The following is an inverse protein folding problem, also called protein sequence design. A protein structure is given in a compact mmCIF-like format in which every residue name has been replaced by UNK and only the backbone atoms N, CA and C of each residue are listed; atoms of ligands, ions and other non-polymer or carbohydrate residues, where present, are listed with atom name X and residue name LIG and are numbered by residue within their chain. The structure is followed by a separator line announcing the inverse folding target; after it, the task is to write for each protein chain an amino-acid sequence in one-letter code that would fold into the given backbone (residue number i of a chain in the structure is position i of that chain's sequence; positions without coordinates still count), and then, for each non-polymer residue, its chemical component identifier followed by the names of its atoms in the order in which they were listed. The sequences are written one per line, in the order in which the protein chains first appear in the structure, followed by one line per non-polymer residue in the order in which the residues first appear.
data_IF_669073704725
#
_entry.id   IF_669073704725
#
_cell.length_a   1.000
_cell.length_b   1.000
_cell.length_c   1.000
_cell.angle_alpha   90.00
_cell.angle_beta   90.00
_cell.angle_gamma   90.00
#
_symmetry.space_group_name_H-M   'P 1'
#
loop_
_entity.id
_entity.type
_entity.pdbx_description
1 polymer ?
#
# COMPACT_ATOMS: atom_id res chain seq x y z
N UNK A 1 28.21 -3.80 -38.60
CA UNK A 1 27.17 -2.93 -38.07
C UNK A 1 25.88 -2.59 -38.31
N UNK A 2 24.69 -4.05 -38.41
CA UNK A 2 24.01 -3.94 -39.31
C UNK A 2 22.73 -4.94 -38.77
N UNK A 3 22.93 -5.22 -37.28
CA UNK A 3 22.00 -6.75 -37.35
C UNK A 3 20.99 -6.22 -35.96
N UNK A 4 21.92 -5.26 -35.46
CA UNK A 4 20.68 -5.14 -33.81
C UNK A 4 19.18 -4.08 -34.42
N UNK A 5 19.10 -3.38 -35.46
CA UNK A 5 18.38 -2.09 -35.54
C UNK A 5 16.72 -3.28 -36.03
N UNK A 6 17.23 -4.29 -36.87
CA UNK A 6 16.17 -5.13 -37.30
C UNK A 6 15.23 -6.34 -35.99
N UNK A 7 15.76 -6.23 -35.16
CA UNK A 7 15.23 -6.74 -33.73
C UNK A 7 14.28 -6.34 -33.65
N UNK A 8 14.60 -4.80 -33.07
CA UNK A 8 13.71 -4.13 -32.32
C UNK A 8 12.08 -3.62 -33.08
N UNK A 9 12.20 -3.78 -34.47
CA UNK A 9 11.20 -3.23 -35.37
C UNK A 9 10.15 -4.38 -35.04
N UNK A 10 10.48 -5.75 -35.35
CA UNK A 10 9.67 -6.44 -35.50
C UNK A 10 9.06 -6.77 -34.07
N UNK A 11 9.16 -5.94 -33.22
CA UNK A 11 8.35 -6.91 -31.81
C UNK A 11 7.72 -5.39 -31.44
N UNK A 12 7.53 -4.30 -32.02
CA UNK A 12 6.38 -2.87 -32.40
C UNK A 12 5.54 -3.32 -33.44
N UNK A 13 5.65 -4.02 -34.22
CA UNK A 13 4.33 -4.55 -35.25
C UNK A 13 3.69 -5.23 -34.51
N UNK A 14 4.32 -6.25 -33.94
CA UNK A 14 3.20 -7.23 -33.33
C UNK A 14 2.35 -7.15 -32.28
N UNK A 15 2.82 -5.65 -31.31
CA UNK A 15 1.61 -5.43 -30.55
C UNK A 15 0.39 -4.59 -31.20
N UNK A 16 0.08 -4.19 -32.58
CA UNK A 16 -0.83 -3.59 -33.45
C UNK A 16 -1.91 -4.28 -32.96
N UNK A 17 -1.52 -5.70 -33.62
CA UNK A 17 -2.44 -6.58 -34.00
C UNK A 17 -3.21 -6.94 -33.07
N UNK A 18 -2.81 -6.87 -31.60
CA UNK A 18 -3.56 -7.89 -30.23
C UNK A 18 -4.67 -6.55 -29.55
N UNK A 19 -4.47 -5.84 -30.59
CA UNK A 19 -5.54 -4.60 -29.66
C UNK A 19 -6.84 -4.56 -30.46
N UNK A 20 -6.77 -4.88 -31.65
CA UNK A 20 -8.34 -4.97 -32.45
C UNK A 20 -8.92 -6.25 -32.26
N UNK A 21 -9.81 -7.02 -31.10
CA UNK A 21 -11.14 -7.47 -31.65
C UNK A 21 -11.91 -7.19 -29.92
N UNK A 22 -12.41 -6.24 -29.60
CA UNK A 22 -13.55 -5.95 -28.90
C UNK A 22 -14.92 -5.49 -29.67
N UNK A 23 -15.51 -6.63 -29.78
CA UNK A 23 -16.72 -5.90 -30.88
C UNK A 23 -17.58 -5.14 -29.74
N UNK A 24 -17.93 -4.39 -30.60
CA UNK A 24 -18.90 -3.14 -30.27
C UNK A 24 -20.29 -3.40 -30.16
N UNK A 25 -20.71 -4.15 -30.55
CA UNK A 25 -21.89 -4.51 -31.00
C UNK A 25 -22.94 -4.54 -30.30
N UNK A 26 -23.10 -4.32 -29.23
CA UNK A 26 -24.10 -3.94 -27.58
C UNK A 26 -24.04 -3.13 -27.15
N UNK A 27 -25.39 -2.30 -27.01
CA UNK A 27 -26.22 -0.91 -26.26
C UNK A 27 -26.13 0.23 -27.39
N UNK A 28 -26.89 0.48 -27.67
CA UNK A 28 -27.18 1.90 -28.18
C UNK A 28 -27.68 3.21 -27.06
N UNK A 29 -27.58 4.11 -27.51
CA UNK A 29 -28.06 5.31 -26.65
C UNK A 29 -26.99 6.06 -25.49
N UNK A 30 -26.31 7.29 -25.70
CA UNK A 30 -26.33 8.87 -25.40
C UNK A 30 -26.07 8.99 -23.81
N UNK A 31 -25.17 9.99 -23.43
CA UNK A 31 -24.53 11.30 -24.20
C UNK A 31 -23.42 11.52 -23.13
N UNK A 32 -22.05 11.40 -23.66
CA UNK A 32 -21.33 12.81 -23.53
C UNK A 32 -21.31 13.42 -21.84
N UNK A 33 -19.96 13.18 -21.03
CA UNK A 33 -18.55 14.29 -21.13
C UNK A 33 -17.45 13.27 -20.79
N UNK A 34 -16.49 14.15 -21.29
CA UNK A 34 -15.21 13.27 -20.82
C UNK A 34 -14.04 14.10 -20.04
N UNK A 35 -14.17 13.13 -18.84
CA UNK A 35 -13.03 13.24 -17.93
C UNK A 35 -12.36 12.38 -17.45
N UNK A 36 -11.70 11.50 -18.54
CA UNK A 36 -10.81 10.29 -17.33
C UNK A 36 -9.54 10.93 -17.47
N UNK A 37 -8.94 11.32 -16.43
CA UNK A 37 -7.89 11.53 -16.28
C UNK A 37 -7.14 10.05 -16.78
N UNK A 38 -5.85 9.77 -17.85
CA UNK A 38 -5.18 8.67 -17.87
C UNK A 38 -5.25 7.44 -16.68
N UNK A 39 -5.69 6.97 -16.40
CA UNK A 39 -5.14 5.54 -15.47
C UNK A 39 -4.38 4.73 -15.99
N UNK A 40 -3.24 4.73 -15.38
CA UNK A 40 -2.19 4.88 -16.41
C UNK A 40 -2.05 2.96 -15.20
N UNK A 41 -2.43 2.30 -15.78
CA UNK A 41 -2.76 0.55 -15.26
C UNK A 41 -1.08 0.30 -15.46
N UNK A 42 -0.07 0.59 -14.50
CA UNK A 42 0.63 -0.23 -13.97
C UNK A 42 0.48 -1.09 -12.76
N UNK A 43 0.45 -2.50 -13.53
CA UNK A 43 0.73 -3.45 -12.34
C UNK A 43 1.72 -3.50 -11.33
N UNK A 44 1.18 -3.68 -10.06
CA UNK A 44 2.21 -4.23 -9.03
C UNK A 44 1.32 -3.88 -7.77
N UNK A 45 2.19 -4.88 -6.87
CA UNK A 45 1.42 -5.32 -5.60
C UNK A 45 1.57 -4.34 -4.68
N UNK A 46 1.54 -3.07 -4.83
CA UNK A 46 1.42 -1.31 -4.32
C UNK A 46 -0.20 -1.28 -3.16
N UNK A 47 -0.01 -0.95 -2.18
CA UNK A 47 -0.94 -0.78 -1.51
C UNK A 47 -1.39 0.61 -1.84
N UNK A 48 -3.17 0.97 -2.17
CA UNK A 48 -3.22 2.24 -2.41
C UNK A 48 -3.28 2.82 -1.59
N UNK A 49 -3.23 4.86 -1.75
CA UNK A 49 -2.07 5.78 -1.18
C UNK A 49 -3.29 6.21 0.12
N UNK A 50 -4.75 5.94 -0.32
CA UNK A 50 -6.08 6.27 0.76
C UNK A 50 -6.14 4.96 1.42
N UNK A 51 -5.70 3.74 1.26
CA UNK A 51 -5.67 2.46 2.29
C UNK A 51 -4.89 2.98 3.78
N UNK A 52 -5.47 2.43 4.99
CA UNK A 52 -5.57 2.68 6.42
C UNK A 52 -4.43 1.80 6.76
N UNK A 53 -3.31 1.89 6.82
CA UNK A 53 -2.44 1.69 8.27
C UNK A 53 -2.61 1.27 9.81
N UNK A 54 -2.84 0.22 10.27
CA UNK A 54 -3.32 0.02 11.28
C UNK A 54 -2.23 -0.94 12.16
N UNK A 55 -1.96 0.02 13.39
CA UNK A 55 -0.55 -0.28 14.21
C UNK A 55 -1.30 -0.54 15.88
N UNK A 56 -1.29 -1.80 16.02
CA UNK A 56 -1.68 -2.26 17.87
C UNK A 56 -0.59 -1.49 19.03
N UNK A 57 -0.83 -0.26 19.90
CA UNK A 57 -0.13 -0.65 21.12
C UNK A 57 -0.26 1.22 21.24
N UNK A 58 0.28 1.75 22.00
CA UNK A 58 0.35 2.72 21.97
C UNK A 58 1.39 3.92 21.12
N UNK A 59 1.48 3.38 20.47
CA UNK A 59 2.39 3.58 18.89
C UNK A 59 3.46 4.92 19.11
N UNK A 60 4.45 4.98 20.57
CA UNK A 60 5.12 5.97 20.67
C UNK A 60 6.48 5.40 20.33
N UNK A 61 7.37 6.36 19.93
CA UNK A 61 8.53 6.09 19.56
C UNK A 61 9.37 4.84 20.34
N UNK A 62 9.49 4.98 21.33
CA UNK A 62 9.94 3.88 22.59
C UNK A 62 9.40 2.43 21.82
N UNK A 63 8.01 2.15 21.71
CA UNK A 63 7.45 1.02 21.40
C UNK A 63 7.39 0.59 20.23
N UNK A 64 7.61 1.45 19.01
CA UNK A 64 8.38 1.40 17.61
C UNK A 64 9.52 0.58 17.62
N UNK A 65 10.29 1.29 18.36
CA UNK A 65 11.77 0.55 18.55
C UNK A 65 11.88 -0.53 19.17
N UNK A 66 10.93 -0.96 20.63
CA UNK A 66 11.16 -2.00 21.12
C UNK A 66 9.88 -3.57 20.89
N UNK A 67 9.81 -2.99 19.21
CA UNK A 67 8.74 -3.76 18.46
C UNK A 67 9.48 -5.30 17.98
N UNK A 68 8.96 -6.62 18.15
CA UNK A 68 9.55 -8.02 17.67
C UNK A 68 9.56 -7.23 16.06
N UNK A 69 10.94 -7.58 15.56
CA UNK A 69 11.32 -8.05 14.41
C UNK A 69 11.65 -6.47 13.78
N UNK A 70 11.58 -5.58 14.83
CA UNK A 70 12.14 -3.83 14.60
C UNK A 70 13.85 -4.32 14.62
N UNK A 71 14.23 -3.42 13.12
CA UNK A 71 15.62 -2.82 13.53
C UNK A 71 15.77 -1.60 13.29
N UNK A 72 16.59 -0.79 13.59
CA UNK A 72 17.25 0.59 13.32
C UNK A 72 18.07 0.59 12.58
N UNK A 73 17.74 1.56 11.12
CA UNK A 73 19.78 1.85 10.67
C UNK A 73 20.80 2.45 10.71
N UNK A 74 21.48 2.75 10.38
CA UNK A 74 22.46 3.59 10.65
C UNK A 74 22.05 4.69 10.49
N UNK A 75 20.93 5.48 10.01
CA UNK A 75 20.09 6.92 10.10
C UNK A 75 18.89 6.75 10.91
N UNK A 76 18.98 6.17 11.78
CA UNK A 76 17.74 5.92 12.66
C UNK A 76 16.55 5.53 12.04
N UNK A 77 16.47 4.94 11.28
CA UNK A 77 14.72 4.74 10.36
C UNK A 77 14.88 3.23 11.02
N UNK A 78 13.86 3.10 11.03
CA UNK A 78 12.81 1.61 11.29
C UNK A 78 12.72 1.16 10.01
N UNK A 79 13.02 -0.02 10.58
CA UNK A 79 12.25 -1.39 9.65
C UNK A 79 11.67 -2.72 10.51
N UNK A 80 11.18 -3.47 9.53
CA UNK A 80 10.74 -4.30 10.10
C UNK A 80 8.84 -3.87 11.09
N UNK A 81 8.65 -3.10 11.17
CA UNK A 81 7.55 -2.62 12.10
C UNK A 81 5.88 -3.14 11.74
N UNK A 82 5.33 -3.95 11.99
CA UNK A 82 4.22 -4.70 11.28
C UNK A 82 3.11 -3.82 12.01
N UNK A 83 2.03 -3.56 11.10
CA UNK A 83 1.25 -2.91 10.49
C UNK A 83 0.33 -3.79 9.70
N UNK A 84 -1.15 -3.61 10.16
CA UNK A 84 -2.18 -3.94 8.79
C UNK A 84 -3.02 -3.22 7.84
N UNK A 85 -2.78 -3.50 6.90
CA UNK A 85 -3.47 -2.51 5.76
C UNK A 85 -3.64 -3.43 4.59
N UNK A 86 -4.76 -2.83 3.94
CA UNK A 86 -5.61 -3.77 2.58
C UNK A 86 -6.32 -2.72 1.98
N UNK A 87 -6.62 -2.64 0.63
CA UNK A 87 -7.40 -1.88 0.18
C UNK A 87 -8.55 -1.56 0.59
N UNK A 88 -9.47 -0.60 0.41
CA UNK A 88 -10.92 -0.57 0.80
C UNK A 88 -11.48 -1.14 1.81
N UNK A 89 -10.46 -1.56 2.64
CA UNK A 89 -11.03 -2.57 4.33
C UNK A 89 -11.31 -1.15 4.82
N UNK A 90 -11.94 -1.44 6.65
CA UNK A 90 -12.07 -0.44 7.10
C UNK A 90 -10.93 -0.56 8.32
N UNK A 91 -10.73 0.54 9.35
CA UNK A 91 -10.52 0.37 10.42
C UNK A 91 -10.95 -1.06 11.35
N UNK A 92 -11.78 -1.17 11.00
CA UNK A 92 -12.89 -2.49 11.84
C UNK A 92 -12.27 -3.71 11.66
N UNK A 93 -12.04 -3.93 9.89
CA UNK A 93 -11.61 -5.17 9.60
C UNK A 93 -10.43 -5.35 9.69
N UNK A 94 -9.44 -4.34 9.77
CA UNK A 94 -7.69 -3.97 9.59
C UNK A 94 -7.38 -4.47 11.02
N UNK A 95 -8.26 -4.40 12.41
CA UNK A 95 -7.62 -4.40 13.50
C UNK A 95 -7.99 -5.74 13.38
N UNK A 96 -8.96 -6.43 13.49
CA UNK A 96 -9.28 -7.65 13.97
C UNK A 96 -8.41 -8.79 14.41
N UNK A 97 -7.05 -9.11 13.77
CA UNK A 97 -5.72 -9.73 14.50
C UNK A 97 -4.96 -8.77 15.33
N UNK A 98 -5.30 -7.84 15.72
CA UNK A 98 -4.24 -7.39 16.51
C UNK A 98 -4.79 -7.51 18.12
N UNK A 99 -4.48 -7.74 19.22
CA UNK A 99 -4.74 -8.15 20.44
C UNK A 99 -4.63 -6.96 21.27
N UNK A 100 -4.04 -5.78 20.64
CA UNK A 100 -3.64 -4.69 21.81
C UNK A 100 -5.29 -3.66 21.89
N UNK A 101 -5.49 -3.46 22.75
CA UNK A 101 -6.34 -2.55 23.58
C UNK A 101 -6.83 -1.20 22.54
N UNK A 102 -5.89 -1.07 21.96
CA UNK A 102 -6.06 0.54 21.47
C UNK A 102 -4.86 0.66 19.71
N UNK A 103 -5.05 1.48 19.23
CA UNK A 103 -4.56 1.69 17.59
C UNK A 103 -3.92 2.29 16.81
N UNK A 104 -3.29 2.86 16.25
CA UNK A 104 -2.80 4.12 15.73
C UNK A 104 -3.21 4.05 14.20
N UNK A 105 -3.99 4.83 13.95
CA UNK A 105 -4.18 4.51 12.30
C UNK A 105 -3.53 5.83 11.83
N UNK A 106 -3.41 5.23 10.75
CA UNK A 106 -2.60 6.84 9.12
C UNK A 106 -3.31 6.36 7.95
N UNK A 107 -2.96 6.76 6.89
CA UNK A 107 -3.11 6.39 5.74
C UNK A 107 -1.52 5.67 4.62
N UNK A 108 -1.73 5.26 3.90
CA UNK A 108 -0.23 4.83 3.30
C UNK A 108 0.05 6.07 2.38
N UNK A 109 -0.32 6.98 1.99
CA UNK A 109 -0.36 8.53 1.55
C UNK A 109 0.53 9.25 2.48
N UNK A 110 0.09 9.45 4.04
CA UNK A 110 0.94 10.36 4.64
C UNK A 110 2.40 8.98 5.31
N UNK A 111 2.19 8.29 5.19
CA UNK A 111 3.62 7.37 5.25
C UNK A 111 4.45 7.78 4.20
N UNK A 112 4.33 7.57 2.77
CA UNK A 112 5.03 7.45 1.65
C UNK A 112 5.77 9.12 1.69
N UNK A 113 4.46 10.08 1.95
CA UNK A 113 5.38 11.41 1.98
C UNK A 113 6.19 11.71 2.40
N UNK A 114 6.26 10.83 4.29
CA UNK A 114 7.76 10.78 4.87
C UNK A 114 9.04 10.58 4.37
N UNK A 115 8.54 9.40 3.25
CA UNK A 115 9.30 8.91 2.60
C UNK A 115 9.85 7.36 3.46
N UNK A 116 8.82 6.68 3.78
CA UNK A 116 8.51 5.63 4.21
C UNK A 116 7.49 4.74 3.44
N UNK A 117 7.49 3.32 3.77
CA UNK A 117 7.18 2.25 2.53
C UNK A 117 5.89 1.24 3.72
N UNK A 118 4.96 1.06 2.57
CA UNK A 118 4.73 -0.47 3.07
C UNK A 118 4.52 -1.03 2.22
N UNK A 119 4.50 -2.19 2.85
CA UNK A 119 4.90 -3.70 2.02
C UNK A 119 3.97 -4.61 2.45
N UNK A 120 3.41 -5.04 1.56
CA UNK A 120 2.22 -6.42 2.22
C UNK A 120 2.98 -7.43 2.35
N UNK A 121 2.55 -8.00 3.79
CA UNK A 121 3.92 -9.32 4.40
C UNK A 121 2.38 -10.55 4.78
N UNK A 122 1.18 -10.65 4.07
CA UNK A 122 0.20 -11.41 4.76
C UNK A 122 0.74 -12.29 5.15
N UNK A 123 0.12 -13.73 6.42
CA UNK A 123 -0.23 -14.43 6.32
C UNK A 123 -1.21 -15.44 6.26
N UNK A 124 -1.23 -16.42 6.28
CA UNK A 124 -2.98 -17.62 6.59
C UNK A 124 -3.58 -16.66 7.93
N UNK A 125 -3.05 -16.55 8.90
CA UNK A 125 -3.47 -16.26 10.41
C UNK A 125 -3.66 -14.61 10.40
N UNK A 126 -2.92 -13.83 9.71
CA UNK A 126 -3.21 -12.52 9.31
C UNK A 126 -2.96 -11.81 8.03
N UNK A 127 -4.39 -12.38 6.98
CA UNK A 127 -4.31 -11.58 5.52
C UNK A 127 -3.76 -10.38 5.47
N UNK A 128 -3.99 -9.40 6.29
CA UNK A 128 -3.73 -7.76 5.99
C UNK A 128 -2.31 -7.50 6.35
N UNK A 129 -1.43 -8.48 7.32
CA UNK A 129 -0.41 -8.21 7.70
C UNK A 129 0.58 -7.47 6.54
N UNK A 130 1.64 -6.19 7.03
CA UNK A 130 2.41 -5.44 6.35
C UNK A 130 3.53 -5.09 6.70
N UNK A 131 4.47 -4.58 6.31
CA UNK A 131 5.59 -4.03 7.16
C UNK A 131 6.20 -2.62 6.57
N UNK A 132 6.01 -1.86 7.06
CA UNK A 132 6.52 -0.55 7.39
C UNK A 132 7.97 -0.04 7.63
N UNK A 133 8.67 0.51 7.23
CA UNK A 133 9.85 0.86 6.89
C UNK A 133 10.14 2.24 6.58
N UNK A 134 11.65 2.59 6.39
CA UNK A 134 11.56 4.18 6.03
C UNK A 134 12.03 5.35 6.61
N UNK A 135 10.90 5.29 8.07
CA UNK A 135 10.48 6.31 8.81
C UNK A 135 11.19 6.02 10.17
N UNK A 136 11.65 7.56 10.62
CA UNK A 136 12.18 7.68 12.07
C UNK A 136 10.95 7.08 12.97
N UNK A 137 11.46 6.72 14.50
CA UNK A 137 10.98 6.51 15.71
C UNK A 137 9.55 7.29 15.72
N UNK A 138 10.18 8.86 15.66
CA UNK A 138 9.36 10.22 16.03
C UNK A 138 8.45 10.31 14.97
N UNK A 139 8.81 10.03 13.71
CA UNK A 139 7.70 10.41 13.14
C UNK A 139 6.46 9.22 13.26
N UNK A 140 7.11 8.13 13.00
CA UNK A 140 5.96 7.08 13.40
C UNK A 140 4.99 7.76 14.49
N UNK A 141 5.60 7.67 15.42
CA UNK A 141 4.85 8.30 16.98
C UNK A 141 3.97 9.45 16.05
N UNK A 142 4.02 10.25 15.34
CA UNK A 142 3.58 11.57 15.02
C UNK A 142 2.51 11.17 13.85
N UNK A 143 2.55 9.88 13.22
CA UNK A 143 1.58 9.25 11.69
C UNK A 143 0.68 8.49 13.23
N UNK A 144 1.04 7.70 14.26
CA UNK A 144 -0.01 6.81 14.63
C UNK A 144 -0.23 7.39 15.56
N UNK A 145 -0.41 8.59 16.26
CA UNK A 145 -1.00 9.44 16.98
C UNK A 145 -1.86 10.23 17.27
N UNK A 146 -3.17 10.67 17.84
CA UNK A 146 -3.79 10.16 18.93
C UNK A 146 -4.24 8.20 18.22
N UNK A 147 -3.61 7.18 19.57
CA UNK A 147 -4.67 5.88 19.03
C UNK A 147 -6.20 5.92 19.71
N UNK A 148 -6.63 5.21 19.30
CA UNK A 148 -8.37 5.32 19.71
C UNK A 148 -8.30 3.69 20.45
N UNK A 149 -9.50 3.42 20.72
CA UNK A 149 -9.66 2.24 21.68
C UNK A 149 -9.93 1.21 20.47
N UNK A 150 -9.48 0.13 20.36
CA UNK A 150 -9.24 -1.12 19.47
C UNK A 150 -10.63 -1.83 19.14
N UNK A 151 -11.67 -1.19 18.06
CA UNK A 151 -13.07 -1.50 17.96
C UNK A 151 -13.31 -2.90 18.19
N UNK A 152 -12.27 -3.84 18.03
CA UNK A 152 -12.25 -5.78 18.35
C UNK A 152 -11.81 -6.13 19.77
N UNK A 153 -11.41 -5.08 20.48
CA UNK A 153 -11.16 -5.70 21.83
C UNK A 153 -12.16 -5.28 22.91
N UNK A 154 -12.55 -6.06 23.79
CA UNK A 154 -13.41 -5.49 24.77
C UNK A 154 -12.92 -5.11 26.26
#
# INVERSE_FOLDING_TARGET
MEKITAHFEQQAENLKEFILEVDTTIFPNRLRTPNVKTETFLTTNALPSDAYACRGGTCTAKRFVSGSGVKLDSQGKLSGVSVNSAPSQSVKELTTTIPNRQVGITTVAEIRKTGGEVIPSGTPTNPYHCMLSGITPQTAEELFTPTIRNPNVK
#
